data_IF_815678174977
#
_entry.id   IF_815678174977
#
_cell.length_a   1.000
_cell.length_b   1.000
_cell.length_c   1.000
_cell.angle_alpha   90.00
_cell.angle_beta   90.00
_cell.angle_gamma   90.00
#
_symmetry.space_group_name_H-M   'P 1'
#
loop_
_entity.id
_entity.type
_entity.pdbx_description
1 polymer ?
#
# COMPACT_ATOMS: atom_id res chain seq x y z
N UNK A 1 22.39 -39.32 -18.55
CA UNK A 1 20.97 -38.66 -18.65
C UNK A 1 21.55 -38.71 -16.87
N UNK A 2 21.72 -37.42 -16.28
CA UNK A 2 20.92 -37.35 -14.90
C UNK A 2 20.28 -35.85 -14.34
N UNK A 3 19.22 -35.68 -14.61
CA UNK A 3 18.32 -35.51 -13.75
C UNK A 3 18.34 -33.53 -12.61
N UNK A 4 18.27 -32.59 -13.94
CA UNK A 4 17.86 -31.48 -13.36
C UNK A 4 17.21 -31.15 -12.82
N UNK A 5 16.50 -30.68 -11.80
CA UNK A 5 15.38 -30.32 -11.16
C UNK A 5 15.54 -29.46 -9.96
N UNK A 6 15.98 -28.10 -10.50
CA UNK A 6 15.45 -26.89 -9.92
C UNK A 6 14.52 -26.76 -9.81
N UNK A 7 13.59 -27.05 -8.50
CA UNK A 7 12.23 -26.15 -8.29
C UNK A 7 12.83 -24.85 -8.30
N UNK A 8 12.65 -24.24 -9.23
CA UNK A 8 12.25 -22.48 -9.40
C UNK A 8 10.87 -22.27 -8.35
N UNK A 9 11.23 -22.30 -6.86
CA UNK A 9 10.32 -21.37 -5.91
C UNK A 9 10.49 -20.05 -6.18
N UNK A 10 9.97 -19.56 -7.29
CA UNK A 10 9.75 -18.42 -7.48
C UNK A 10 8.56 -17.92 -6.86
N UNK A 11 9.01 -17.45 -5.57
CA UNK A 11 7.95 -16.18 -4.62
C UNK A 11 7.41 -16.32 -5.74
N UNK A 12 6.27 -15.50 -6.50
CA UNK A 12 5.93 -14.70 -7.19
C UNK A 12 5.05 -13.79 -6.29
N UNK A 13 6.37 -12.80 -6.73
CA UNK A 13 5.51 -11.45 -5.48
C UNK A 13 4.43 -11.13 -5.85
N UNK A 14 3.99 -11.64 -4.48
CA UNK A 14 2.01 -11.79 -4.97
C UNK A 14 1.81 -9.83 -5.59
N UNK A 15 1.14 -10.06 -6.16
CA UNK A 15 1.01 -8.64 -7.14
C UNK A 15 0.72 -7.56 -6.26
N UNK A 16 1.17 -6.92 -5.81
CA UNK A 16 1.28 -5.69 -4.66
C UNK A 16 -0.13 -5.02 -5.31
N UNK A 17 -1.18 -4.66 -4.40
CA UNK A 17 -2.43 -3.59 -4.49
C UNK A 17 -1.92 -2.37 -4.58
N UNK A 18 -2.46 -1.65 -5.66
CA UNK A 18 -1.97 -0.26 -5.52
C UNK A 18 -3.41 0.67 -4.93
N UNK A 19 -2.85 1.29 -4.04
CA UNK A 19 -4.31 2.77 -4.48
C UNK A 19 -4.41 3.26 -4.87
N UNK A 20 -5.85 3.72 -5.14
CA UNK A 20 -6.36 4.21 -6.29
C UNK A 20 -7.23 5.37 -5.75
N UNK A 21 -7.79 5.25 -4.49
CA UNK A 21 -8.77 6.06 -4.24
C UNK A 21 -8.82 5.92 -2.54
N UNK A 22 -9.19 7.45 -2.23
CA UNK A 22 -8.80 7.25 -0.60
C UNK A 22 -10.54 8.34 -0.06
N UNK A 23 -10.85 7.64 0.85
CA UNK A 23 -12.08 8.23 1.87
C UNK A 23 -11.34 9.06 2.81
N UNK A 24 -12.03 10.88 3.02
CA UNK A 24 -11.10 11.75 3.81
C UNK A 24 -12.58 11.71 4.70
N UNK A 25 -12.06 11.93 6.37
CA UNK A 25 -13.29 12.19 7.07
C UNK A 25 -13.48 13.62 7.30
N UNK A 26 -13.89 14.48 7.94
CA UNK A 26 -14.72 15.70 8.21
C UNK A 26 -13.28 16.83 8.07
N UNK A 27 -12.36 16.48 8.72
CA UNK A 27 -11.17 17.05 8.94
C UNK A 27 -10.30 16.78 7.85
N UNK A 28 -10.56 16.22 7.13
CA UNK A 28 -9.44 16.25 5.68
C UNK A 28 -8.19 14.58 5.74
N UNK A 29 -8.57 13.81 7.36
CA UNK A 29 -7.69 12.74 6.88
C UNK A 29 -8.10 11.48 6.35
N UNK A 30 -7.48 10.62 6.39
CA UNK A 30 -7.58 9.36 5.12
C UNK A 30 -8.10 8.54 6.40
N UNK A 31 -9.44 8.27 6.13
CA UNK A 31 -10.00 6.74 7.06
C UNK A 31 -9.90 5.71 5.85
N UNK A 32 -9.62 5.40 5.07
CA UNK A 32 -10.37 4.48 4.23
C UNK A 32 -9.58 4.39 2.88
N UNK A 33 -8.67 3.33 2.29
CA UNK A 33 -8.05 3.19 1.04
C UNK A 33 -9.20 2.05 0.08
N UNK A 34 -8.99 2.81 -1.24
CA UNK A 34 -9.49 1.93 -2.23
C UNK A 34 -8.34 1.17 -2.90
N UNK A 35 -8.12 -0.20 -3.03
CA UNK A 35 -7.12 -1.02 -3.57
C UNK A 35 -7.78 -0.81 -5.01
N UNK A 36 -6.47 -1.37 -5.64
CA UNK A 36 -6.66 -1.38 -7.29
C UNK A 36 -7.41 -2.81 -8.05
N UNK A 37 -7.93 -3.49 -6.60
CA UNK A 37 -8.64 -4.93 -6.80
C UNK A 37 -9.85 -4.33 -6.72
N UNK A 38 -10.29 -2.94 -6.48
CA UNK A 38 -11.62 -2.68 -5.91
C UNK A 38 -11.78 -2.82 -4.16
N UNK A 39 -10.81 -3.54 -3.56
CA UNK A 39 -11.39 -3.33 -2.14
C UNK A 39 -11.11 -2.45 -1.60
N UNK A 40 -11.77 -2.59 -0.29
CA UNK A 40 -11.87 -0.92 0.86
C UNK A 40 -10.92 -1.46 1.63
N UNK A 41 -10.26 -0.79 2.47
CA UNK A 41 -9.39 -1.10 3.49
C UNK A 41 -9.51 0.05 4.76
N UNK A 42 -9.85 0.01 5.93
CA UNK A 42 -9.47 0.84 6.78
C UNK A 42 -7.51 1.40 7.08
N UNK A 43 -8.10 2.40 7.52
CA UNK A 43 -6.22 3.22 7.73
C UNK A 43 -5.08 1.81 8.58
N UNK A 44 -6.55 1.15 9.46
CA UNK A 44 -5.15 0.42 9.87
C UNK A 44 -4.89 -0.84 9.97
N UNK A 45 -5.85 -1.64 8.89
CA UNK A 45 -5.61 -2.94 7.81
C UNK A 45 -4.42 -2.24 6.63
N UNK A 46 -4.45 -1.04 6.04
CA UNK A 46 -3.80 -0.32 5.21
C UNK A 46 -2.33 -0.24 5.79
N UNK A 47 -1.56 0.08 6.94
CA UNK A 47 -0.58 0.28 7.63
C UNK A 47 0.08 -1.19 7.81
N UNK A 48 -1.07 -2.31 8.07
CA UNK A 48 -0.57 -4.07 8.08
C UNK A 48 0.34 -4.52 7.04
N UNK A 49 -0.52 -4.18 5.81
CA UNK A 49 -0.98 -4.61 4.37
C UNK A 49 0.41 -3.78 3.78
N UNK A 50 0.60 -2.44 4.33
CA UNK A 50 2.14 -1.82 3.34
C UNK A 50 3.35 -2.30 4.14
N UNK A 51 3.39 -2.70 6.01
CA UNK A 51 4.47 -3.36 6.82
C UNK A 51 4.61 -4.83 5.69
N UNK A 52 3.45 -5.52 5.64
CA UNK A 52 3.62 -6.85 5.20
C UNK A 52 3.84 -6.73 3.11
N UNK A 53 4.46 -5.63 2.79
CA UNK A 53 5.06 -5.19 1.00
C UNK A 53 3.92 -5.86 0.29
N UNK A 54 2.19 -6.00 1.03
CA UNK A 54 1.06 -5.94 0.46
C UNK A 54 0.59 -4.64 -0.35
N UNK A 55 1.14 -3.54 -0.70
CA UNK A 55 0.49 -2.41 -1.16
C UNK A 55 1.85 -1.81 -1.86
N UNK A 56 1.41 -1.45 -2.90
CA UNK A 56 2.60 -0.94 -3.71
C UNK A 56 3.22 1.00 -3.14
N UNK A 57 4.06 1.14 -3.89
CA UNK A 57 4.26 2.46 -3.27
C UNK A 57 3.74 3.53 -1.93
N UNK A 58 3.52 2.75 -1.06
CA UNK A 58 3.19 3.13 0.15
C UNK A 58 4.12 2.62 1.44
N UNK A 59 4.95 3.47 2.61
CA UNK A 59 5.21 3.04 3.52
C UNK A 59 4.47 3.53 4.41
N UNK A 60 4.63 2.73 5.92
CA UNK A 60 4.50 3.04 7.17
C UNK A 60 5.90 3.97 8.16
N UNK A 61 5.92 4.74 8.17
CA UNK A 61 6.78 5.42 9.69
C UNK A 61 6.13 5.96 10.60
N UNK A 62 6.82 6.02 11.50
CA UNK A 62 6.32 6.74 13.28
C UNK A 62 6.62 8.06 13.20
N UNK A 63 5.16 8.77 13.10
CA UNK A 63 4.97 10.27 14.03
C UNK A 63 5.98 11.14 14.78
N UNK A 64 6.27 12.16 14.96
CA UNK A 64 6.51 12.89 16.08
C UNK A 64 5.48 12.48 17.29
N UNK A 65 4.30 12.57 17.46
CA UNK A 65 3.38 11.98 17.96
C UNK A 65 3.50 10.45 18.09
N UNK A 66 4.29 9.71 17.54
CA UNK A 66 4.47 8.55 18.54
C UNK A 66 3.76 7.52 17.71
N UNK A 67 2.97 7.74 16.52
CA UNK A 67 1.99 7.24 16.21
C UNK A 67 2.45 6.50 14.70
N UNK A 68 2.11 5.55 14.23
CA UNK A 68 2.14 4.93 12.92
C UNK A 68 1.32 5.51 11.77
N UNK A 69 1.95 6.16 10.77
CA UNK A 69 1.72 6.48 9.62
C UNK A 69 1.72 6.26 8.31
N UNK A 70 0.85 6.13 7.57
CA UNK A 70 0.88 6.36 5.88
C UNK A 70 1.83 7.28 5.17
N UNK A 71 2.85 7.12 4.19
CA UNK A 71 3.53 7.91 3.28
C UNK A 71 3.38 7.00 2.00
N UNK A 72 3.01 8.39 1.20
CA UNK A 72 3.62 7.39 -0.40
C UNK A 72 4.96 7.64 -0.44
N UNK A 73 5.53 6.72 -1.62
CA UNK A 73 7.33 6.36 -1.69
C UNK A 73 7.33 8.04 -2.23
N UNK A 74 9.26 8.27 -2.01
CA UNK A 74 9.24 9.75 -2.81
C UNK A 74 9.57 9.31 -3.82
N UNK A 75 9.22 8.84 -4.84
CA UNK A 75 9.61 8.08 -6.33
C UNK A 75 10.04 9.46 -7.41
N UNK A 76 9.48 10.01 -6.95
CA UNK A 76 9.17 11.68 -7.86
C UNK A 76 8.23 11.55 -8.82
N UNK A 77 7.16 10.51 -8.81
CA UNK A 77 5.64 10.31 -9.63
C UNK A 77 4.33 10.98 -8.11
N UNK A 78 4.20 12.35 -8.27
CA UNK A 78 2.96 12.23 -7.51
C UNK A 78 1.99 12.13 -8.08
N UNK A 79 1.50 11.11 -8.77
CA UNK A 79 0.21 10.61 -9.24
C UNK A 79 -0.07 9.61 -8.20
N UNK A 80 0.48 8.56 -7.86
CA UNK A 80 0.35 7.98 -6.61
C UNK A 80 0.43 8.25 -5.09
N UNK A 81 0.72 9.70 -4.82
CA UNK A 81 0.90 9.75 -3.25
C UNK A 81 -0.81 10.05 -2.58
N UNK A 82 -1.18 9.68 -1.94
CA UNK A 82 -1.97 9.58 -1.20
C UNK A 82 -3.30 11.03 -1.24
N UNK A 83 -1.99 11.88 -1.16
CA UNK A 83 -2.90 13.35 -1.07
C UNK A 83 -4.00 13.36 -1.94
N UNK A 84 -2.92 13.02 -3.44
CA UNK A 84 -3.05 13.46 -4.56
C UNK A 84 -4.28 12.76 -5.24
N UNK A 85 -4.70 11.39 -4.36
CA UNK A 85 -5.24 9.90 -5.16
C UNK A 85 -7.13 11.26 -5.41
N UNK A 86 -7.36 10.82 -6.39
CA UNK A 86 -9.30 10.68 -5.76
C UNK A 86 -10.11 10.33 -4.91
N UNK A 87 -10.81 10.57 -4.30
CA UNK A 87 -12.32 10.21 -3.49
C UNK A 87 -13.52 9.91 -3.51
N UNK A 88 -13.66 9.00 -2.36
CA UNK A 88 -14.51 8.56 -3.12
C UNK A 88 -15.88 8.13 -1.87
#
# INVERSE_FOLDING_TARGET
MNNNNWSNNTVNPAVQEQVVAVRKNGDGDIVQLQLSSGRVVDYKEAQQMAKNGQIAHVNVFKGRDGDEHLRSDADGDPSNNLDNLPVF
#
